data_IF_098925472099
#
_entry.id   IF_098925472099
#
_cell.length_a   1.000
_cell.length_b   1.000
_cell.length_c   1.000
_cell.angle_alpha   90.00
_cell.angle_beta   90.00
_cell.angle_gamma   90.00
#
_symmetry.space_group_name_H-M   'P 1'
#
loop_
_entity.id
_entity.type
_entity.pdbx_description
1 polymer ?
#
# COMPACT_ATOMS: atom_id res chain seq x y z
N UNK A 1 -16.35 1.92 6.93
CA UNK A 1 -17.12 3.18 5.16
C UNK A 1 -17.68 4.23 6.39
N UNK A 2 -18.11 4.59 7.57
CA UNK A 2 -18.83 5.56 8.16
C UNK A 2 -18.25 6.80 8.26
N UNK A 3 -17.20 6.70 8.08
CA UNK A 3 -15.95 7.93 8.32
C UNK A 3 -15.56 8.40 7.11
N UNK A 4 -15.89 7.61 5.60
CA UNK A 4 -15.34 8.28 4.56
C UNK A 4 -16.33 9.49 4.14
N UNK A 5 -17.51 9.78 4.62
CA UNK A 5 -18.51 11.79 3.99
C UNK A 5 -17.85 12.72 4.61
N UNK A 6 -17.56 12.50 5.72
CA UNK A 6 -17.00 13.98 6.83
C UNK A 6 -15.68 14.15 5.80
N UNK A 7 -14.49 13.58 5.86
CA UNK A 7 -13.33 13.48 5.56
C UNK A 7 -13.66 14.06 3.36
N UNK A 8 -14.37 13.40 2.76
CA UNK A 8 -14.72 13.74 1.45
C UNK A 8 -15.21 15.09 1.06
N UNK A 9 -16.64 15.00 1.93
CA UNK A 9 -16.70 16.74 1.52
C UNK A 9 -16.11 17.73 1.90
N UNK A 10 -15.35 17.37 3.04
CA UNK A 10 -14.90 19.03 3.59
C UNK A 10 -13.15 18.58 3.17
N UNK A 11 -12.56 17.35 2.57
CA UNK A 11 -11.33 17.62 1.85
C UNK A 11 -11.04 16.48 0.43
N UNK A 12 -11.79 16.79 -0.46
CA UNK A 12 -11.69 16.12 -1.24
C UNK A 12 -10.25 16.00 -2.08
N UNK A 13 -9.54 16.81 -1.79
CA UNK A 13 -8.26 17.36 -2.69
C UNK A 13 -7.12 16.05 -1.71
N UNK A 14 -7.35 16.07 -0.91
CA UNK A 14 -6.78 14.43 0.24
C UNK A 14 -6.86 13.08 -0.59
N UNK A 15 -8.20 12.99 -1.52
CA UNK A 15 -7.91 11.57 -2.67
C UNK A 15 -7.61 11.68 -3.77
N UNK A 16 -7.40 10.66 -4.15
CA UNK A 16 -6.35 10.43 -5.85
C UNK A 16 -7.57 10.94 -6.56
N UNK A 17 -7.80 11.17 -8.31
CA UNK A 17 -8.80 11.44 -9.00
C UNK A 17 -9.35 9.81 -9.37
N UNK A 18 -11.06 10.30 -9.60
CA UNK A 18 -11.99 9.35 -9.25
C UNK A 18 -11.82 8.35 -8.41
N UNK A 19 -11.57 8.78 -6.96
CA UNK A 19 -11.26 7.55 -6.09
C UNK A 19 -12.44 7.50 -5.23
N UNK A 20 -13.70 8.40 -5.41
CA UNK A 20 -14.99 8.43 -4.78
C UNK A 20 -15.92 8.67 -5.76
N UNK A 21 -16.33 7.74 -6.66
CA UNK A 21 -17.21 7.46 -7.27
C UNK A 21 -18.00 6.27 -7.10
N UNK A 22 -19.13 5.97 -7.20
CA UNK A 22 -20.44 5.87 -6.87
C UNK A 22 -19.82 3.64 -6.78
N UNK A 23 -19.04 3.75 -8.12
CA UNK A 23 -18.27 2.23 -8.28
C UNK A 23 -16.81 1.78 -7.25
N UNK A 24 -16.48 3.00 -6.61
CA UNK A 24 -15.46 2.66 -5.59
C UNK A 24 -16.38 2.77 -4.35
N UNK A 25 -16.99 3.22 -4.38
CA UNK A 25 -17.98 3.02 -2.37
C UNK A 25 -18.66 1.75 -2.69
N UNK A 26 -19.49 1.10 -3.55
CA UNK A 26 -20.45 -0.22 -3.66
C UNK A 26 -19.29 -1.50 -3.62
N UNK A 27 -18.31 -1.17 -4.41
CA UNK A 27 -17.05 -2.38 -4.31
C UNK A 27 -16.25 -2.08 -3.51
N UNK A 28 -16.05 -1.26 -2.77
CA UNK A 28 -15.09 -1.33 -1.23
C UNK A 28 -15.91 -1.96 -0.62
N UNK A 29 -17.20 -1.22 -0.10
CA UNK A 29 -17.97 -2.33 0.64
C UNK A 29 -18.45 -3.55 0.59
N UNK A 30 -18.98 -3.88 -0.71
CA UNK A 30 -19.15 -5.25 -0.88
C UNK A 30 -17.59 -6.27 -0.56
N UNK A 31 -16.43 -6.08 -1.20
CA UNK A 31 -15.22 -6.75 -1.05
C UNK A 31 -14.65 -6.69 -0.07
N UNK A 32 -14.25 -5.31 0.86
CA UNK A 32 -14.05 -5.37 1.86
C UNK A 32 -14.29 -6.00 3.19
N UNK A 33 -15.73 -6.59 3.17
CA UNK A 33 -16.45 -7.39 3.79
C UNK A 33 -15.95 -9.03 3.63
N UNK A 34 -15.98 -9.23 2.35
CA UNK A 34 -15.34 -10.77 2.35
C UNK A 34 -14.06 -10.76 2.51
N UNK A 35 -13.55 -9.74 2.14
CA UNK A 35 -11.89 -10.17 2.70
C UNK A 35 -11.66 -9.81 4.01
N UNK A 36 -12.24 -9.25 4.76
CA UNK A 36 -12.48 -9.34 5.90
C UNK A 36 -12.80 -10.41 6.58
N UNK A 37 -13.98 -11.38 6.20
CA UNK A 37 -14.19 -12.67 6.70
C UNK A 37 -12.98 -13.95 6.22
N UNK A 38 -12.11 -13.69 5.08
CA UNK A 38 -11.39 -14.55 4.43
C UNK A 38 -9.96 -14.44 4.99
N UNK A 39 -9.79 -13.38 5.42
CA UNK A 39 -8.37 -12.77 6.45
C UNK A 39 -7.25 -14.20 6.85
N UNK A 40 -8.31 -14.96 6.99
CA UNK A 40 -7.55 -16.12 7.32
C UNK A 40 -6.74 -16.96 6.15
N UNK A 41 -7.76 -17.29 5.82
CA UNK A 41 -7.73 -18.06 4.42
C UNK A 41 -6.48 -17.33 3.52
N UNK A 42 -6.76 -16.20 3.66
CA UNK A 42 -5.73 -15.15 2.45
C UNK A 42 -4.30 -15.61 3.55
N UNK A 43 -4.08 -15.34 4.85
CA UNK A 43 -2.90 -15.47 5.34
C UNK A 43 -2.11 -16.94 5.08
N UNK A 44 -3.17 -17.69 5.50
CA UNK A 44 -2.74 -19.04 5.18
C UNK A 44 -2.35 -19.38 3.50
N UNK A 45 -2.86 -18.70 2.70
CA UNK A 45 -2.54 -19.16 1.46
C UNK A 45 -1.02 -18.46 0.94
N UNK A 46 -0.82 -17.26 1.59
CA UNK A 46 0.21 -16.02 1.52
C UNK A 46 1.57 -16.86 2.25
N UNK A 47 1.59 -17.89 3.10
CA UNK A 47 2.55 -18.34 3.99
C UNK A 47 2.91 -19.69 3.58
N UNK A 48 1.79 -20.22 2.66
CA UNK A 48 1.78 -22.04 2.58
C UNK A 48 2.98 -21.90 2.03
N UNK A 49 3.95 -21.55 1.45
CA UNK A 49 5.16 -21.97 0.23
C UNK A 49 6.14 -20.93 1.18
N UNK A 50 7.12 -21.56 1.50
CA UNK A 50 8.14 -20.96 2.45
C UNK A 50 9.23 -20.27 1.51
N UNK A 51 8.82 -20.49 0.17
CA UNK A 51 9.72 -19.88 -0.61
C UNK A 51 9.52 -18.44 -1.03
N UNK A 52 8.61 -18.21 -0.97
CA UNK A 52 7.87 -16.71 -0.78
C UNK A 52 7.92 -16.09 0.57
N UNK A 53 8.55 -16.72 1.03
CA UNK A 53 8.93 -16.16 2.86
C UNK A 53 10.64 -15.77 3.72
N UNK A 54 10.48 -14.59 3.56
CA UNK A 54 11.70 -14.08 3.77
C UNK A 54 11.92 -13.24 4.80
N UNK A 55 13.18 -12.75 5.00
CA UNK A 55 13.23 -11.21 6.15
C UNK A 55 13.06 -10.18 4.84
N UNK A 56 12.06 -9.34 5.55
CA UNK A 56 11.52 -8.41 5.02
C UNK A 56 11.84 -6.54 5.70
N UNK A 57 12.03 -6.09 4.65
CA UNK A 57 12.10 -4.30 5.24
C UNK A 57 10.92 -3.97 5.28
N UNK A 58 9.90 -4.04 6.20
CA UNK A 58 8.33 -3.51 6.66
C UNK A 58 8.48 -1.90 6.40
N UNK A 59 9.03 -0.93 6.22
CA UNK A 59 9.61 0.39 6.13
C UNK A 59 10.27 1.13 4.90
N UNK A 60 10.96 0.43 3.56
CA UNK A 60 11.44 0.52 2.37
C UNK A 60 10.69 2.02 1.88
N UNK A 61 10.26 2.72 2.36
CA UNK A 61 9.99 4.77 2.30
C UNK A 61 11.52 4.72 1.57
N UNK A 62 11.69 6.11 0.81
CA UNK A 62 12.73 6.47 0.37
C UNK A 62 13.99 7.84 1.23
N UNK A 63 12.98 7.78 2.31
CA UNK A 63 13.62 8.78 4.00
C UNK A 63 14.67 7.55 4.19
N UNK A 64 14.03 6.27 4.42
CA UNK A 64 14.94 5.31 4.91
C UNK A 64 15.58 4.52 3.71
N UNK A 65 16.16 5.07 2.38
CA UNK A 65 16.86 4.48 1.74
C UNK A 65 18.23 5.25 1.76
N UNK A 66 19.15 5.06 1.63
CA UNK A 66 20.75 5.49 2.13
C UNK A 66 21.51 5.10 0.44
N UNK A 67 22.28 5.87 -0.42
CA UNK A 67 22.68 5.50 -1.70
C UNK A 67 24.70 5.64 -1.84
N UNK A 68 25.31 5.06 -1.64
CA UNK A 68 26.73 5.52 -2.23
C UNK A 68 27.34 4.89 -3.19
N UNK A 69 28.68 5.77 -3.50
CA UNK A 69 29.72 4.86 -4.29
C UNK A 69 30.58 4.42 -3.99
N UNK A 70 30.67 2.80 -4.13
CA UNK A 70 32.09 2.03 -4.08
C UNK A 70 33.19 2.63 -4.05
N UNK A 71 34.25 1.57 -4.24
CA UNK A 71 35.90 2.22 -4.71
C UNK A 71 35.94 2.57 -6.07
N UNK A 72 35.13 1.68 -6.62
CA UNK A 72 35.27 1.20 -8.03
C UNK A 72 34.06 2.56 -8.74
N UNK A 73 33.23 3.78 -7.85
CA UNK A 73 32.71 4.36 -8.05
C UNK A 73 30.68 4.03 -8.65
N UNK A 74 30.80 2.67 -8.66
CA UNK A 74 29.49 1.88 -8.80
C UNK A 74 28.22 2.46 -7.97
N UNK A 75 27.12 2.84 -8.07
CA UNK A 75 26.25 2.80 -7.79
C UNK A 75 25.72 2.10 -6.49
N UNK A 76 25.60 2.19 -5.20
CA UNK A 76 25.36 1.23 -4.27
C UNK A 76 23.85 1.49 -3.45
N UNK A 77 23.30 0.89 -2.58
CA UNK A 77 21.82 0.92 -1.95
C UNK A 77 21.88 0.32 -1.11
N UNK A 78 21.22 0.42 0.07
CA UNK A 78 21.10 -0.11 1.29
C UNK A 78 19.53 0.71 2.11
N UNK A 79 19.20 -0.08 3.12
CA UNK A 79 18.17 0.65 4.01
C UNK A 79 18.86 1.23 5.70
N UNK A 80 18.32 1.98 5.97
CA UNK A 80 18.08 2.10 7.65
C UNK A 80 16.71 2.02 8.36
N UNK A 81 16.80 2.49 9.18
CA UNK A 81 16.07 2.26 10.13
C UNK A 81 15.00 0.21 9.85
N UNK A 82 15.93 -0.59 10.98
CA UNK A 82 15.29 -1.98 10.74
C UNK A 82 14.18 -2.01 11.82
N UNK A 83 13.38 -1.02 12.46
CA UNK A 83 12.75 -1.35 13.32
C UNK A 83 11.34 -2.31 13.04
N UNK A 84 10.97 -2.40 11.80
CA UNK A 84 10.10 -3.39 11.53
C UNK A 84 10.82 -4.50 10.67
N UNK A 85 11.75 -4.82 11.10
CA UNK A 85 12.12 -6.28 10.04
C UNK A 85 11.99 -6.99 10.70
N UNK A 86 11.62 -8.36 9.89
CA UNK A 86 11.05 -9.63 10.48
C UNK A 86 10.90 -10.43 9.55
N UNK A 87 10.49 -11.70 9.69
CA UNK A 87 10.28 -12.85 8.45
C UNK A 87 9.00 -12.82 8.23
N UNK A 88 8.88 -12.53 6.58
CA UNK A 88 7.52 -12.33 5.79
C UNK A 88 6.95 -12.69 4.44
N UNK A 89 5.81 -13.14 4.63
CA UNK A 89 6.02 -12.99 2.77
C UNK A 89 6.32 -12.01 2.25
N UNK A 90 7.05 -12.33 1.20
CA UNK A 90 8.45 -11.03 0.04
C UNK A 90 7.29 -10.27 -0.23
N UNK A 91 6.09 -10.75 -0.96
CA UNK A 91 5.49 -9.61 -1.83
C UNK A 91 4.30 -8.63 -0.60
N UNK A 92 4.00 -9.57 0.26
CA UNK A 92 4.18 -8.46 1.75
C UNK A 92 4.64 -7.51 2.19
N UNK A 93 5.77 -7.58 2.57
CA UNK A 93 6.61 -7.04 2.54
C UNK A 93 6.94 -6.17 1.60
N UNK A 94 7.61 -6.37 0.29
CA UNK A 94 7.66 -5.17 -0.65
C UNK A 94 5.69 -4.26 -0.50
N UNK A 95 4.90 -4.33 -0.46
CA UNK A 95 3.58 -3.71 -0.59
C UNK A 95 3.56 -2.82 0.79
N UNK A 96 4.06 -3.40 1.67
CA UNK A 96 3.95 -2.16 3.16
C UNK A 96 5.58 -1.69 3.35
N UNK A 97 6.75 -2.24 2.54
CA UNK A 97 7.42 -1.44 2.48
C UNK A 97 7.72 0.44 2.11
N UNK A 98 6.73 0.53 1.02
CA UNK A 98 7.10 1.79 0.09
C UNK A 98 5.28 2.05 0.17
N UNK A 99 4.27 1.31 0.82
CA UNK A 99 2.95 2.11 0.83
C UNK A 99 2.44 3.15 1.39
N UNK A 100 3.49 4.22 2.01
CA UNK A 100 3.57 5.48 2.12
C UNK A 100 3.84 5.92 1.78
N UNK A 101 4.83 6.05 -0.24
CA UNK A 101 5.22 7.25 -0.77
C UNK A 101 4.43 8.06 -1.47
N UNK A 102 4.03 9.07 -1.60
CA UNK A 102 3.22 9.90 -2.45
C UNK A 102 3.93 10.03 -3.95
N UNK A 103 4.48 8.98 -4.28
CA UNK A 103 4.60 8.60 -5.91
C UNK A 103 3.63 7.41 -6.51
N UNK A 104 2.20 7.56 -6.24
CA UNK A 104 1.22 6.87 -6.96
C UNK A 104 1.86 6.29 -7.83
N UNK A 105 1.20 7.36 -8.66
CA UNK A 105 0.96 7.07 -10.19
C UNK A 105 2.28 5.99 -10.73
N UNK A 106 3.73 6.74 -9.73
CA UNK A 106 4.74 5.81 -11.17
C UNK A 106 5.04 4.57 -10.01
N UNK A 107 4.12 4.20 -9.44
CA UNK A 107 4.34 2.99 -8.35
C UNK A 107 3.29 2.13 -9.41
N UNK A 108 1.77 2.53 -9.54
CA UNK A 108 0.84 1.82 -10.08
C UNK A 108 1.46 1.57 -11.96
N UNK A 109 2.50 2.59 -12.82
CA UNK A 109 2.51 2.44 -13.75
C UNK A 109 4.02 1.20 -13.79
N UNK A 110 4.77 1.10 -12.59
CA UNK A 110 5.58 0.33 -12.58
C UNK A 110 5.80 -1.02 -11.57
N UNK A 111 4.82 -1.51 -11.07
CA UNK A 111 4.71 -2.22 -9.89
C UNK A 111 5.00 -3.82 -10.39
N UNK A 112 4.24 -3.96 -11.37
CA UNK A 112 4.59 -5.02 -12.39
C UNK A 112 6.05 -5.18 -12.83
N UNK A 113 6.72 -4.38 -13.19
CA UNK A 113 8.10 -4.05 -13.68
C UNK A 113 9.11 -4.53 -12.20
N UNK A 114 8.78 -3.59 -11.64
CA UNK A 114 9.42 -3.87 -10.13
C UNK A 114 9.18 -4.96 -8.95
N UNK A 115 8.15 -5.64 -9.30
CA UNK A 115 7.97 -7.16 -8.97
C UNK A 115 8.64 -8.03 -9.84
N UNK A 116 8.57 -7.93 -11.39
CA UNK A 116 9.73 -9.07 -11.83
C UNK A 116 11.02 -8.98 -11.86
N UNK A 117 11.57 -7.40 -11.41
CA UNK A 117 12.75 -7.12 -10.74
C UNK A 117 13.20 -7.58 -9.55
N UNK A 118 12.18 -7.72 -8.74
CA UNK A 118 12.11 -8.18 -7.47
C UNK A 118 12.55 -9.60 -7.04
N UNK A 119 11.66 -10.25 -7.89
CA UNK A 119 11.93 -11.88 -8.33
C UNK A 119 13.26 -12.38 -9.05
N UNK A 120 13.78 -11.55 -10.35
CA UNK A 120 14.61 -12.16 -10.64
C UNK A 120 16.06 -11.74 -9.74
N UNK A 121 16.45 -10.58 -9.07
CA UNK A 121 17.17 -9.68 -8.14
C UNK A 121 17.14 -11.08 -6.81
N UNK A 122 15.96 -11.23 -6.41
CA UNK A 122 15.97 -11.99 -5.12
C UNK A 122 16.59 -13.57 -5.82
N UNK A 123 16.21 -14.42 -6.80
CA UNK A 123 16.70 -15.40 -7.51
C UNK A 123 18.49 -15.32 -7.38
N UNK A 124 18.66 -14.00 -8.30
CA UNK A 124 20.15 -13.76 -8.47
C UNK A 124 21.09 -13.78 -7.25
N UNK A 125 20.67 -13.12 -5.82
CA UNK A 125 21.21 -12.65 -4.94
C UNK A 125 21.43 -13.79 -4.21
N UNK A 126 21.04 -15.36 -4.58
CA UNK A 126 21.06 -16.65 -4.07
C UNK A 126 19.71 -16.60 -3.08
N UNK A 127 18.22 -15.81 -3.46
CA UNK A 127 17.20 -16.67 -3.18
C UNK A 127 16.36 -17.99 -3.74
N UNK A 128 15.66 -18.79 -3.45
CA UNK A 128 14.91 -19.78 -3.96
C UNK A 128 14.06 -19.25 -4.95
N UNK A 129 14.10 -19.65 -6.22
CA UNK A 129 13.41 -20.04 -7.63
C UNK A 129 11.56 -19.76 -7.14
N UNK A 130 11.44 -18.82 -7.29
CA UNK A 130 10.21 -18.03 -7.27
C UNK A 130 9.31 -17.76 -8.44
N UNK A 131 7.99 -18.01 -8.95
CA UNK A 131 7.40 -17.18 -10.20
C UNK A 131 6.70 -15.74 -9.99
N UNK A 132 7.01 -15.57 -10.84
CA UNK A 132 6.23 -13.75 -11.27
C UNK A 132 4.66 -13.89 -11.11
N UNK A 133 4.45 -15.23 -11.58
CA UNK A 133 2.93 -14.98 -11.43
C UNK A 133 2.31 -14.85 -9.66
N UNK A 134 2.87 -16.55 -9.30
CA UNK A 134 2.48 -16.35 -7.74
C UNK A 134 2.79 -14.80 -7.04
N UNK A 135 3.90 -14.96 -7.35
CA UNK A 135 4.24 -13.33 -6.32
C UNK A 135 3.30 -12.39 -6.33
N UNK A 136 2.91 -12.44 -7.83
CA UNK A 136 2.15 -11.14 -8.31
C UNK A 136 0.76 -11.67 -7.72
N UNK A 137 0.10 -12.27 -7.24
CA UNK A 137 -1.11 -12.90 -6.54
C UNK A 137 -1.08 -12.47 -5.49
N UNK A 138 0.47 -12.98 -4.74
CA UNK A 138 0.72 -12.21 -3.48
C UNK A 138 -0.03 -10.98 -2.93
N UNK A 139 1.13 -10.26 -4.04
CA UNK A 139 1.49 -8.81 -3.76
C UNK A 139 0.15 -8.05 -3.71
N UNK A 140 -0.97 -8.39 -4.79
CA UNK A 140 -3.00 -8.21 -5.04
C UNK A 140 -3.43 -8.23 -3.88
N UNK A 141 -3.11 -9.82 -3.44
CA UNK A 141 -3.72 -10.02 -2.28
C UNK A 141 -2.69 -9.44 -0.82
N UNK A 142 -1.98 -8.89 -0.93
CA UNK A 142 -1.83 -7.51 0.03
C UNK A 142 -1.80 -6.51 0.01
N UNK A 143 -2.34 -6.16 -0.96
CA UNK A 143 -3.21 -4.77 -1.17
C UNK A 143 -4.54 -4.88 -0.78
N UNK A 144 -5.37 -6.32 -0.82
CA UNK A 144 -6.58 -6.88 -0.25
C UNK A 144 -6.70 -6.18 1.04
N UNK A 145 -5.42 -6.95 2.11
CA UNK A 145 -5.63 -7.06 3.53
C UNK A 145 -5.07 -5.58 4.00
N UNK A 146 -4.32 -4.69 2.81
CA UNK A 146 -3.81 -3.32 3.80
C UNK A 146 -5.02 -2.70 3.70
N UNK A 147 -6.39 -2.58 2.52
CA UNK A 147 -7.55 -2.31 2.28
C UNK A 147 -8.44 -2.28 3.52
N UNK A 148 -7.71 -3.37 4.57
CA UNK A 148 -8.64 -3.49 5.85
C UNK A 148 -8.76 -2.59 6.70
N UNK A 149 -6.76 -1.88 6.60
CA UNK A 149 -6.41 -0.64 7.82
C UNK A 149 -6.89 0.38 7.18
N UNK A 150 -7.14 0.69 5.43
CA UNK A 150 -7.05 1.84 5.07
C UNK A 150 -8.46 2.42 5.08
N UNK A 151 -9.50 1.22 5.08
CA UNK A 151 -11.31 1.86 5.58
C UNK A 151 -11.20 2.29 6.62
N UNK A 152 -10.12 2.15 7.90
CA UNK A 152 -10.33 3.07 8.96
C UNK A 152 -9.41 4.29 9.19
N UNK A 153 -8.43 4.50 7.76
CA UNK A 153 -7.87 5.91 7.56
C UNK A 153 -8.39 7.42 7.56
N UNK A 154 -9.89 6.95 7.28
CA UNK A 154 -10.19 8.31 7.05
C UNK A 154 -10.96 9.17 8.57
N UNK A 155 -10.91 8.41 9.48
CA UNK A 155 -11.61 8.41 10.62
C UNK A 155 -10.03 8.87 11.27
N UNK A 156 -8.93 8.20 10.96
CA UNK A 156 -7.82 8.89 11.87
C UNK A 156 -7.08 9.86 11.20
N UNK A 157 -7.21 10.23 9.99
CA UNK A 157 -6.90 11.34 9.26
C UNK A 157 -7.94 12.43 9.98
N UNK A 158 -9.04 12.07 10.19
CA UNK A 158 -10.05 12.74 10.61
C UNK A 158 -9.89 13.49 12.26
N UNK A 159 -9.54 12.77 12.99
CA UNK A 159 -9.61 12.96 14.23
C UNK A 159 -8.10 13.15 15.06
N UNK A 160 -6.66 12.84 13.71
CA UNK A 160 -5.53 13.58 14.60
C UNK A 160 -4.93 14.56 13.98
N UNK A 161 -6.09 15.45 12.86
CA UNK A 161 -5.53 16.42 12.73
C UNK A 161 -5.61 18.08 13.29
N UNK A 162 -4.51 19.03 13.42
CA UNK A 162 -5.17 20.17 14.18
C UNK A 162 -5.60 21.14 13.61
N UNK A 163 -6.42 20.53 12.41
CA UNK A 163 -7.19 21.62 11.62
C UNK A 163 -8.62 20.78 11.15
N UNK A 164 -8.97 20.15 12.33
CA UNK A 164 -10.49 19.67 12.56
C UNK A 164 -11.46 19.87 12.68
N UNK A 165 -11.54 21.55 12.07
CA UNK A 165 -13.15 21.94 11.26
C UNK A 165 -12.94 21.62 10.13
N UNK A 166 -14.21 21.41 9.82
CA UNK A 166 -14.56 21.24 8.38
C UNK A 166 -14.33 23.36 7.48
N UNK A 167 -13.76 23.97 8.22
CA UNK A 167 -13.22 25.45 7.65
C UNK A 167 -11.74 24.96 7.42
N UNK A 168 -11.11 24.10 8.95
CA UNK A 168 -9.95 23.71 8.39
C UNK A 168 -9.31 23.55 7.35
N UNK A 169 -10.15 22.89 6.63
CA UNK A 169 -9.88 21.24 5.52
C UNK A 169 -10.20 22.24 4.22
N UNK A 170 -11.25 23.20 4.51
CA UNK A 170 -11.74 23.76 3.19
C UNK A 170 -10.54 25.26 2.68
N UNK A 171 -9.39 25.12 4.47
CA UNK A 171 -8.34 26.40 3.52
C UNK A 171 -7.24 25.25 2.88
N UNK A 172 -7.21 23.88 2.91
CA UNK A 172 -5.78 23.40 2.15
C UNK A 172 -6.77 23.08 0.75
N UNK A 173 -6.07 23.37 -0.13
CA UNK A 173 -5.90 23.30 -1.62
C UNK A 173 -5.14 21.64 -2.06
N UNK A 174 -4.17 21.29 -1.48
CA UNK A 174 -3.87 20.11 -2.10
C UNK A 174 -3.63 19.31 -0.89
N UNK A 175 -2.99 18.00 -1.56
CA UNK A 175 -2.57 16.94 -0.48
C UNK A 175 -0.81 17.46 -0.25
N UNK A 176 -0.02 18.24 -1.13
CA UNK A 176 1.35 18.28 -0.68
C UNK A 176 1.11 19.63 -0.08
N UNK A 177 0.00 20.73 0.40
CA UNK A 177 0.23 21.87 1.15
C UNK A 177 0.99 21.38 2.26
N UNK A 178 2.38 22.23 2.50
CA UNK A 178 3.12 22.39 3.79
C UNK A 178 2.31 21.94 5.04
N UNK A 179 1.16 22.34 5.36
CA UNK A 179 0.55 21.92 6.72
C UNK A 179 0.19 20.57 6.80
N UNK A 180 -0.05 20.17 5.63
CA UNK A 180 -0.43 18.58 5.36
C UNK A 180 1.12 17.93 6.01
N UNK A 181 2.57 18.45 4.92
CA UNK A 181 3.71 17.55 5.47
C UNK A 181 3.89 18.31 6.97
N UNK A 182 3.75 19.16 7.63
CA UNK A 182 4.22 19.27 8.99
C UNK A 182 2.49 18.51 10.24
N UNK A 183 2.01 18.16 9.69
CA UNK A 183 1.07 16.77 10.57
C UNK A 183 2.11 16.38 11.43
N UNK A 184 1.70 15.78 12.36
CA UNK A 184 2.20 14.99 13.30
C UNK A 184 2.53 13.52 12.15
N UNK A 185 3.93 12.95 12.72
CA UNK A 185 4.13 11.90 11.24
C UNK A 185 3.09 10.86 10.69
N UNK A 186 2.27 10.71 11.32
CA UNK A 186 0.93 9.13 11.22
C UNK A 186 0.52 9.67 10.35
N UNK A 187 -0.10 11.09 10.42
CA UNK A 187 -0.65 11.74 9.52
C UNK A 187 -0.97 11.83 7.95
N UNK A 188 0.41 12.34 7.71
CA UNK A 188 0.71 12.40 6.34
C UNK A 188 0.99 10.89 6.06
N UNK A 189 1.72 9.85 6.40
CA UNK A 189 1.45 8.63 5.89
C UNK A 189 0.58 8.00 5.36
N UNK A 190 -0.49 8.39 6.35
CA UNK A 190 -1.71 7.40 6.40
C UNK A 190 -3.01 7.89 4.84
N UNK A 191 -2.19 9.78 4.69
CA UNK A 191 -2.62 10.01 3.51
C UNK A 191 -2.18 8.99 2.33
N UNK A 192 -0.97 9.40 2.49
CA UNK A 192 -0.49 8.42 0.97
C UNK A 192 -0.65 7.48 1.20
N UNK A 193 -0.98 6.63 2.62
CA UNK A 193 -1.15 4.85 2.79
C UNK A 193 -2.77 4.83 1.86
N UNK A 194 -3.55 6.15 2.38
CA UNK A 194 -5.24 5.76 1.49
C UNK A 194 -5.07 6.18 -0.14
N UNK A 195 -4.70 7.28 -0.55
CA UNK A 195 -4.15 7.69 -1.55
C UNK A 195 -3.64 6.16 -2.59
N UNK A 196 -2.45 5.40 -2.29
CA UNK A 196 -2.12 4.12 -2.39
C UNK A 196 -3.10 3.26 -2.59
N UNK A 197 -3.89 2.81 -1.38
CA UNK A 197 -4.95 1.85 -1.96
C UNK A 197 -5.80 2.19 -2.61
N UNK A 198 -6.51 3.49 -2.76
CA UNK A 198 -8.04 3.66 -3.46
C UNK A 198 -7.14 3.69 -5.08
N UNK A 199 -6.15 4.40 -5.58
CA UNK A 199 -5.50 4.07 -6.57
C UNK A 199 -5.17 2.59 -7.10
N UNK A 200 -4.84 1.76 -6.28
CA UNK A 200 -4.53 0.12 -6.35
C UNK A 200 -6.00 -0.12 -6.52
N UNK A 201 -6.96 0.31 -5.90
CA UNK A 201 -8.03 -0.17 -6.04
C UNK A 201 -9.00 -0.46 -7.33
N UNK A 202 -8.76 0.85 -8.06
CA UNK A 202 -9.46 1.18 -9.29
C UNK A 202 -8.20 0.97 -10.70
N UNK A 203 -7.18 1.01 -10.50
CA UNK A 203 -6.52 0.48 -11.48
C UNK A 203 -5.78 -0.78 -11.56
N UNK A 204 -5.47 -1.60 -10.94
CA UNK A 204 -5.59 -3.26 -10.38
C UNK A 204 -6.71 -4.20 -10.83
N UNK A 205 -8.33 -2.95 -10.33
CA UNK A 205 -10.03 -3.74 -10.16
C UNK A 205 -9.55 -4.73 -9.32
N UNK A 206 -8.96 -4.22 -8.08
CA UNK A 206 -8.62 -5.15 -6.58
C UNK A 206 -9.85 -5.85 -6.68
N UNK A 207 -11.24 -5.13 -6.98
CA UNK A 207 -12.69 -6.37 -7.01
C UNK A 207 -12.58 -7.23 -8.19
N UNK A 208 -12.40 -7.27 -9.39
CA UNK A 208 -12.39 -8.49 -10.22
C UNK A 208 -11.82 -9.62 -9.74
N UNK A 209 -10.13 -9.06 -9.29
CA UNK A 209 -9.19 -9.57 -8.44
C UNK A 209 -10.27 -10.80 -7.83
N UNK A 210 -10.59 -9.85 -6.79
CA UNK A 210 -10.71 -10.66 -5.70
C UNK A 210 -11.75 -11.75 -6.12
N UNK A 211 -12.74 -11.66 -6.94
CA UNK A 211 -13.68 -12.18 -7.28
C UNK A 211 -12.91 -13.26 -8.20
N UNK A 212 -12.10 -13.45 -9.06
CA UNK A 212 -11.60 -14.04 -9.67
C UNK A 212 -10.85 -15.42 -8.31
N UNK A 213 -10.07 -14.73 -7.51
CA UNK A 213 -9.43 -15.39 -6.13
C UNK A 213 -10.25 -16.20 -5.39
N UNK A 214 -11.11 -15.90 -5.24
CA UNK A 214 -12.23 -16.58 -4.35
C UNK A 214 -12.93 -17.65 -4.94
N UNK A 215 -13.19 -17.70 -6.31
CA UNK A 215 -13.84 -18.62 -7.17
C UNK A 215 -12.70 -19.59 -6.98
N UNK A 216 -11.42 -19.28 -7.58
CA UNK A 216 -10.54 -20.09 -7.64
C UNK A 216 -10.08 -21.57 -5.42
N UNK A 217 -10.48 -20.18 -5.03
CA UNK A 217 -9.76 -20.66 -3.56
C UNK A 217 -10.96 -20.67 -2.61
N UNK A 218 -12.09 -21.82 -2.94
CA UNK A 218 -13.81 -21.81 -1.71
C UNK A 218 -13.16 -21.67 -0.19
#
# INVERSE_FOLDING_TARGET
CASLPPLRENAPHLFAEGVCDKWFEDTLLEVMGEVERAQKDILAFLYADEKYCGFTHENMNTDNAIFWRDEEGKLESGFIDWGRFKRNNLARGLTTGYMCTDLCDLMQKSDEDLCRCYVEEYTAAGGPKISFETFWEHYLLSWCLLGLLCVDLPHQIWISSPYTTPEGWATIGDYKDPRVFHMPNYTNGNIAMLRNFVAYWKHKDLPAFWKRWRAAHP
#
